data_IF_782810500214
#
_entry.id   IF_782810500214
#
_cell.length_a   1.000
_cell.length_b   1.000
_cell.length_c   1.000
_cell.angle_alpha   90.00
_cell.angle_beta   90.00
_cell.angle_gamma   90.00
#
_symmetry.space_group_name_H-M   'P 1'
#
loop_
_entity.id
_entity.type
_entity.pdbx_description
1 polymer ?
#
# COMPACT_ATOMS: atom_id res chain seq x y z
N UNK A 1 -7.47 15.58 -12.86
CA UNK A 1 -7.93 15.66 -11.44
C UNK A 1 -6.92 15.78 -10.25
N UNK A 2 -6.96 16.83 -9.38
CA UNK A 2 -5.75 16.90 -8.61
C UNK A 2 -5.75 15.62 -7.43
N UNK A 3 -6.21 15.15 -7.34
CA UNK A 3 -6.23 13.67 -6.64
C UNK A 3 -6.17 12.89 -6.99
N UNK A 4 -6.23 12.51 -8.30
CA UNK A 4 -5.72 11.55 -9.20
C UNK A 4 -4.45 11.53 -9.23
N UNK A 5 -4.00 12.82 -9.90
CA UNK A 5 -2.47 13.13 -9.63
C UNK A 5 -1.83 13.22 -8.74
N UNK A 6 -2.26 13.41 -7.46
CA UNK A 6 -1.45 13.46 -6.18
C UNK A 6 -1.33 11.99 -6.30
N UNK A 7 -2.60 10.52 -6.32
CA UNK A 7 -2.39 9.79 -5.75
C UNK A 7 -1.30 8.52 -7.27
N UNK A 8 -1.12 9.50 -8.11
CA UNK A 8 -0.14 8.39 -8.70
C UNK A 8 0.98 9.64 -8.55
N UNK A 9 1.24 10.60 -8.19
CA UNK A 9 2.58 11.14 -7.53
C UNK A 9 3.13 10.16 -6.55
N UNK A 10 2.49 9.71 -5.33
CA UNK A 10 2.28 8.85 -4.40
C UNK A 10 2.93 7.44 -4.80
N UNK A 11 1.85 7.26 -5.97
CA UNK A 11 2.71 5.62 -6.16
C UNK A 11 3.67 5.44 -7.26
N UNK A 12 3.95 6.25 -7.81
CA UNK A 12 5.66 6.26 -8.54
C UNK A 12 6.21 6.68 -7.41
N UNK A 13 6.32 7.69 -7.18
CA UNK A 13 7.38 8.95 -6.93
C UNK A 13 7.35 9.13 -4.92
N UNK A 14 6.76 8.12 -4.15
CA UNK A 14 6.37 8.36 -3.26
C UNK A 14 7.85 8.54 -2.10
N UNK A 15 8.45 8.44 -2.52
CA UNK A 15 10.24 8.79 -2.20
C UNK A 15 10.68 9.60 -2.14
N UNK A 16 9.91 10.48 -2.85
CA UNK A 16 10.07 12.02 -3.17
C UNK A 16 9.47 13.21 -2.88
N UNK A 17 7.69 12.52 -1.66
CA UNK A 17 6.67 12.72 -1.66
C UNK A 17 6.78 13.84 -0.50
N UNK A 18 8.17 14.49 0.10
CA UNK A 18 8.20 14.63 1.49
C UNK A 18 7.72 13.64 2.47
N UNK A 19 7.68 12.52 2.70
CA UNK A 19 7.33 11.56 3.30
C UNK A 19 8.03 11.66 4.72
N UNK A 20 7.86 11.51 5.64
CA UNK A 20 9.40 11.11 7.03
C UNK A 20 9.91 10.00 6.54
N UNK A 21 10.52 8.71 6.99
CA UNK A 21 11.41 7.93 7.05
C UNK A 21 10.43 6.17 7.17
N UNK A 22 9.11 7.28 8.42
CA UNK A 22 8.74 5.98 8.96
C UNK A 22 7.61 5.72 7.66
N UNK A 23 6.86 7.25 7.16
CA UNK A 23 6.17 6.62 6.39
C UNK A 23 6.96 5.80 4.85
N UNK A 24 7.92 6.37 4.77
CA UNK A 24 8.47 5.60 3.49
C UNK A 24 8.73 4.06 3.96
N UNK A 25 9.15 3.69 5.12
CA UNK A 25 9.19 2.42 5.04
C UNK A 25 8.15 1.53 5.54
N UNK A 26 6.67 2.56 5.71
CA UNK A 26 5.25 1.99 5.58
C UNK A 26 4.80 1.27 4.40
N UNK A 27 5.35 2.75 3.42
CA UNK A 27 4.87 2.46 1.54
C UNK A 27 5.82 1.70 1.36
N UNK A 28 7.04 1.63 1.59
CA UNK A 28 7.86 0.38 0.59
C UNK A 28 7.09 -1.34 1.14
N UNK A 29 6.79 -1.05 2.74
CA UNK A 29 6.22 -2.58 2.84
C UNK A 29 5.17 -2.78 2.05
N UNK A 30 4.16 -1.48 2.31
CA UNK A 30 2.65 -1.73 1.33
C UNK A 30 2.55 -2.26 0.09
N UNK A 31 3.75 -1.37 -0.78
CA UNK A 31 4.38 -2.00 -2.13
C UNK A 31 4.59 -3.38 -2.29
N UNK A 32 5.71 -3.67 -1.34
CA UNK A 32 5.90 -5.27 -1.49
C UNK A 32 4.87 -6.04 -1.34
N UNK A 33 3.92 -5.91 -0.37
CA UNK A 33 2.86 -6.95 0.36
C UNK A 33 1.74 -7.34 -1.15
N UNK A 34 1.76 -5.36 -1.65
CA UNK A 34 0.48 -5.79 -2.93
C UNK A 34 1.48 -6.11 -4.01
N UNK A 35 2.24 -5.77 -4.66
CA UNK A 35 3.09 -6.32 -5.67
C UNK A 35 3.53 -7.94 -5.72
N UNK A 36 4.56 -8.12 -4.78
CA UNK A 36 5.15 -9.39 -4.80
C UNK A 36 5.14 -10.13 -2.91
N UNK A 37 4.00 -10.49 -2.77
CA UNK A 37 3.02 -10.92 -1.62
C UNK A 37 4.26 -12.32 -1.16
N UNK A 38 4.37 -12.95 -2.08
CA UNK A 38 4.89 -14.50 -1.92
C UNK A 38 6.29 -13.79 -1.35
N UNK A 39 6.97 -12.81 -1.73
CA UNK A 39 8.72 -12.44 -1.13
C UNK A 39 8.36 -12.00 -0.04
N UNK A 40 7.40 -11.71 0.48
CA UNK A 40 7.40 -11.10 1.70
C UNK A 40 8.24 -11.89 2.85
N UNK A 41 8.73 -11.34 3.99
CA UNK A 41 9.50 -12.74 5.08
C UNK A 41 9.35 -11.71 6.40
N UNK A 42 9.95 -12.40 7.33
CA UNK A 42 9.80 -12.27 8.83
C UNK A 42 11.16 -10.61 8.76
N UNK A 43 11.98 -10.47 7.92
CA UNK A 43 12.46 -9.30 8.12
C UNK A 43 11.87 -8.16 8.01
N UNK A 44 10.60 -7.78 6.62
CA UNK A 44 10.18 -6.58 6.44
C UNK A 44 9.67 -6.60 7.74
N UNK A 45 8.73 -7.13 8.54
CA UNK A 45 7.96 -6.96 9.90
C UNK A 45 9.00 -6.33 10.12
N UNK A 46 10.82 -7.12 11.00
CA UNK A 46 11.10 -6.27 12.11
C UNK A 46 11.66 -4.73 11.31
N UNK A 47 11.62 -4.90 10.10
CA UNK A 47 12.28 -3.33 9.58
C UNK A 47 11.29 -2.28 9.98
N UNK A 48 9.71 -2.54 9.75
CA UNK A 48 8.54 -1.54 10.32
C UNK A 48 8.94 -1.32 12.01
N UNK A 49 9.04 -2.70 12.88
CA UNK A 49 9.15 -2.56 14.15
C UNK A 49 10.34 -1.60 14.32
N UNK A 50 11.48 -1.28 13.64
CA UNK A 50 12.61 -0.58 13.91
C UNK A 50 12.32 0.74 13.81
N UNK A 51 11.21 1.27 13.29
CA UNK A 51 10.95 2.54 12.52
C UNK A 51 9.73 2.89 14.16
N UNK A 52 9.23 1.80 14.76
CA UNK A 52 8.57 2.32 16.01
C UNK A 52 7.25 1.62 15.74
N UNK A 53 7.22 1.26 14.79
CA UNK A 53 5.33 0.77 14.70
C UNK A 53 5.20 -0.36 14.92
N UNK A 54 3.94 -0.38 16.03
CA UNK A 54 3.79 -1.95 17.08
C UNK A 54 3.22 -2.74 16.09
N UNK A 55 3.61 -4.10 16.84
CA UNK A 55 2.70 -5.23 16.31
C UNK A 55 1.76 -5.33 15.46
N UNK A 56 0.37 -4.09 16.56
CA UNK A 56 -0.78 -4.31 16.16
C UNK A 56 -0.82 -3.43 14.95
N UNK A 57 -0.36 -2.26 15.19
CA UNK A 57 -0.57 -1.19 13.40
C UNK A 57 0.07 -1.72 12.12
N UNK A 58 0.93 -2.87 12.39
CA UNK A 58 1.53 -3.41 11.62
C UNK A 58 0.57 -4.84 11.01
N UNK A 59 -0.35 -5.39 11.73
CA UNK A 59 -1.24 -6.22 11.77
C UNK A 59 -2.91 -5.54 10.99
N UNK A 60 -2.84 -4.17 11.85
CA UNK A 60 -3.88 -3.43 11.36
C UNK A 60 -3.86 -3.40 9.43
N UNK A 61 -2.48 -2.55 9.51
CA UNK A 61 -1.73 -1.95 8.05
C UNK A 61 -2.38 -3.57 6.69
N UNK A 62 -1.63 -4.52 7.42
CA UNK A 62 -2.03 -5.85 6.42
C UNK A 62 -3.15 -5.97 6.40
N UNK A 63 -4.02 -5.86 7.01
CA UNK A 63 -5.63 -6.32 6.86
C UNK A 63 -6.23 -4.84 5.84
N UNK A 64 -6.03 -3.97 6.00
CA UNK A 64 -6.14 -2.48 5.17
C UNK A 64 -5.98 -3.18 4.17
N UNK A 65 -4.66 -3.13 3.73
CA UNK A 65 -3.96 -2.82 2.32
C UNK A 65 -5.03 -4.65 1.78
N UNK A 66 -4.70 -5.46 2.25
CA UNK A 66 -5.03 -6.84 1.73
C UNK A 66 -6.74 -6.89 1.65
N UNK A 67 -7.50 -6.01 2.32
CA UNK A 67 -8.64 -6.06 1.88
C UNK A 67 -9.09 -5.06 0.50
N UNK A 68 -8.28 -4.14 0.63
CA UNK A 68 -8.63 -3.24 -0.63
C UNK A 68 -7.68 -4.19 -2.09
N UNK A 69 -6.74 -5.12 -1.51
CA UNK A 69 -6.09 -5.60 -3.07
C UNK A 69 -7.12 -6.60 -3.21
N UNK A 70 -7.89 -7.08 -2.20
CA UNK A 70 -9.20 -8.34 -2.02
C UNK A 70 -10.28 -7.54 -3.45
N UNK A 71 -10.65 -6.57 -3.07
CA UNK A 71 -11.90 -5.53 -3.46
C UNK A 71 -11.16 -4.87 -5.03
N UNK A 72 -9.84 -4.63 -5.28
CA UNK A 72 -9.56 -4.67 -6.33
C UNK A 72 -9.11 -5.53 -7.89
N UNK A 73 -8.81 -6.66 -7.23
CA UNK A 73 -8.97 -8.20 -7.75
C UNK A 73 -9.96 -8.67 -7.89
N UNK A 74 -11.43 -8.35 -7.39
CA UNK A 74 -12.82 -9.14 -8.01
C UNK A 74 -13.07 -7.45 -8.89
N UNK A 75 -13.26 -6.55 -8.68
CA UNK A 75 -13.02 -5.42 -10.13
C UNK A 75 -12.61 -5.95 -11.07
N UNK A 76 -11.70 -6.23 -10.69
CA UNK A 76 -10.14 -6.46 -12.13
C UNK A 76 -10.69 -7.37 -12.77
N UNK A 77 -11.32 -9.23 -12.10
CA UNK A 77 -11.39 -10.27 -12.21
C UNK A 77 -12.66 -10.22 -13.25
N UNK A 78 -13.74 -9.31 -12.65
CA UNK A 78 -15.02 -9.08 -12.90
C UNK A 78 -15.29 -8.31 -14.23
N UNK A 79 -14.22 -7.38 -14.04
CA UNK A 79 -14.50 -6.23 -15.54
C UNK A 79 -15.16 -4.89 -15.43
N UNK A 80 -15.48 -4.80 -13.53
CA UNK A 80 -16.37 -3.83 -13.11
C UNK A 80 -15.12 -2.80 -12.61
N UNK A 81 -16.38 -1.48 -12.29
CA UNK A 81 -15.66 -0.25 -11.72
C UNK A 81 -16.10 -0.08 -10.41
N UNK A 82 -15.41 0.18 -9.44
CA UNK A 82 -15.86 0.27 -8.06
C UNK A 82 -16.65 1.44 -7.81
N UNK A 83 -16.38 2.45 -8.33
CA UNK A 83 -17.00 3.61 -8.22
C UNK A 83 -16.35 4.64 -9.38
N UNK A 84 -17.79 5.09 -10.18
CA UNK A 84 -17.58 6.18 -11.73
C UNK A 84 -16.11 6.90 -10.76
N UNK A 85 -15.76 7.55 -9.85
CA UNK A 85 -14.38 8.27 -9.76
C UNK A 85 -12.86 7.82 -10.09
N UNK A 86 -13.42 6.04 -9.60
CA UNK A 86 -12.30 5.20 -10.14
C UNK A 86 -11.87 4.79 -11.17
N UNK A 87 -12.71 5.26 -12.52
CA UNK A 87 -12.44 5.13 -13.84
C UNK A 87 -11.42 5.87 -14.27
N UNK A 88 -10.37 4.87 -15.36
CA UNK A 88 -9.52 5.57 -15.70
C UNK A 88 -9.75 6.44 -17.38
#
# INVERSE_FOLDING_TARGET
>A
VKDEEKARHLKHDWQTAGLSEEDKALCSWAVKLTLTPAEMVESDVRELERFGFSQNAISDAAQVISYFNYINRIADGLGVDLEPEMKK
#
